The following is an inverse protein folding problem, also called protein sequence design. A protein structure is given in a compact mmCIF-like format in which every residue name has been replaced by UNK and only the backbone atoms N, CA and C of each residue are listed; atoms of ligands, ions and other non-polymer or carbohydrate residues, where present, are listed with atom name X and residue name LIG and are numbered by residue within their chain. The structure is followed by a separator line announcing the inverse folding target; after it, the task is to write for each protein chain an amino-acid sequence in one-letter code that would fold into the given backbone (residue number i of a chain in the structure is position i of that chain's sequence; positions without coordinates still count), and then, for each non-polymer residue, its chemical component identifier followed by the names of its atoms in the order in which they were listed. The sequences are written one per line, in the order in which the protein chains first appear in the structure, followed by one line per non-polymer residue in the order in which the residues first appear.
data_IF_480334577352
#
_entry.id   IF_480334577352
#
_cell.length_a   1.000
_cell.length_b   1.000
_cell.length_c   1.000
_cell.angle_alpha   90.00
_cell.angle_beta   90.00
_cell.angle_gamma   90.00
#
_symmetry.space_group_name_H-M   'P 1'
#
loop_
_entity.id
_entity.type
_entity.pdbx_description
1 polymer ?
#
# COMPACT_ATOMS: atom_id res chain seq x y z
N UNK A 1 2.08 -47.54 2.61
CA UNK A 1 1.12 -46.93 4.01
C UNK A 1 1.81 -45.71 3.99
N UNK A 2 0.80 -44.21 3.76
CA UNK A 2 1.79 -43.23 3.68
C UNK A 2 1.01 -42.61 5.21
N UNK A 3 2.21 -41.86 5.73
CA UNK A 3 2.26 -41.51 7.40
C UNK A 3 1.63 -39.58 6.86
N UNK A 4 0.47 -39.36 6.75
CA UNK A 4 -0.28 -38.71 6.44
C UNK A 4 0.64 -37.40 7.81
N UNK A 5 0.98 -37.46 8.74
CA UNK A 5 1.12 -36.62 9.97
C UNK A 5 2.94 -36.73 9.49
N UNK A 6 3.79 -37.43 8.22
CA UNK A 6 4.81 -37.23 8.18
C UNK A 6 4.70 -35.79 6.77
N UNK A 7 4.15 -36.29 5.71
CA UNK A 7 3.99 -35.63 5.06
C UNK A 7 3.10 -34.56 5.20
N UNK A 8 2.15 -33.99 6.25
CA UNK A 8 1.97 -32.36 6.80
C UNK A 8 3.12 -31.62 7.48
N UNK A 9 4.30 -32.69 7.56
CA UNK A 9 5.09 -31.88 8.72
C UNK A 9 6.07 -31.67 7.52
N UNK A 10 6.79 -32.37 6.78
CA UNK A 10 7.19 -31.58 5.28
C UNK A 10 6.93 -30.83 4.20
N UNK A 11 5.49 -30.46 4.15
CA UNK A 11 4.77 -29.57 3.54
C UNK A 11 5.03 -28.47 4.54
N UNK A 12 4.94 -28.41 5.58
CA UNK A 12 5.05 -27.31 6.94
C UNK A 12 6.29 -26.71 7.05
N UNK A 13 7.43 -27.87 6.54
CA UNK A 13 8.84 -27.54 6.57
C UNK A 13 9.04 -26.74 5.21
N UNK A 14 8.42 -27.29 3.54
CA UNK A 14 8.58 -26.75 2.57
C UNK A 14 8.29 -25.37 2.48
N UNK A 15 7.00 -24.77 3.55
CA UNK A 15 6.80 -23.38 3.45
C UNK A 15 7.58 -22.74 3.63
N UNK A 16 8.51 -22.95 4.53
CA UNK A 16 9.60 -22.29 5.49
C UNK A 16 10.77 -22.20 4.74
N UNK A 17 10.78 -22.68 2.79
CA UNK A 17 12.14 -22.94 3.11
C UNK A 17 12.76 -22.37 1.17
N UNK A 18 13.05 -20.91 1.31
CA UNK A 18 12.52 -20.48 0.23
C UNK A 18 13.09 -20.68 -1.04
N UNK A 19 14.18 -21.57 -1.40
CA UNK A 19 15.06 -22.14 -2.07
C UNK A 19 14.26 -23.24 -2.86
N UNK A 20 13.51 -24.08 -2.08
CA UNK A 20 12.37 -24.95 -2.43
C UNK A 20 11.49 -24.51 -3.08
N UNK A 21 10.97 -23.70 -2.44
CA UNK A 21 9.74 -23.00 -2.86
C UNK A 21 10.13 -22.04 -4.30
N UNK A 22 11.46 -21.69 -4.28
CA UNK A 22 11.68 -20.70 -5.97
C UNK A 22 12.11 -22.20 -6.84
N UNK A 23 11.81 -23.28 -6.61
CA UNK A 23 12.26 -24.41 -7.76
C UNK A 23 10.44 -24.38 -7.97
N UNK A 24 9.91 -24.23 -7.09
CA UNK A 24 8.26 -24.98 -7.53
C UNK A 24 7.95 -23.68 -7.95
N UNK A 25 8.46 -22.39 -7.70
CA UNK A 25 7.94 -21.09 -8.18
C UNK A 25 8.26 -21.27 -9.90
N UNK A 26 9.35 -22.29 -10.21
CA UNK A 26 9.77 -22.13 -11.60
C UNK A 26 9.88 -23.90 -12.48
N UNK A 27 8.37 -24.07 -11.81
CA UNK A 27 7.77 -24.89 -12.82
C UNK A 27 6.96 -24.23 -14.00
N UNK A 28 7.64 -25.04 -14.86
CA UNK A 28 6.87 -24.84 -16.31
C UNK A 28 5.39 -25.25 -16.90
N UNK A 29 5.13 -26.04 -16.15
CA UNK A 29 3.73 -27.56 -16.41
C UNK A 29 3.81 -27.67 -14.85
N UNK A 30 2.22 -27.77 -14.79
CA UNK A 30 1.66 -28.99 -13.52
C UNK A 30 2.36 -30.21 -13.70
N UNK A 31 2.59 -30.89 -14.58
CA UNK A 31 3.79 -32.57 -14.08
C UNK A 31 5.18 -32.34 -13.60
N UNK A 32 5.40 -31.51 -14.29
CA UNK A 32 6.94 -31.12 -13.61
C UNK A 32 6.57 -30.18 -11.80
N UNK A 33 5.54 -29.15 -11.56
CA UNK A 33 5.38 -28.98 -10.67
C UNK A 33 4.61 -30.63 -9.26
N UNK A 34 4.36 -31.43 -10.07
CA UNK A 34 3.43 -32.27 -9.14
C UNK A 34 5.02 -33.09 -9.06
N UNK A 35 6.17 -33.02 -10.02
CA UNK A 35 7.22 -34.12 -9.71
C UNK A 35 7.89 -32.87 -8.80
N UNK A 36 7.91 -31.97 -8.33
CA UNK A 36 8.57 -31.74 -7.43
C UNK A 36 8.04 -31.79 -5.83
N UNK A 37 6.80 -31.41 -5.70
CA UNK A 37 5.81 -31.97 -4.86
C UNK A 37 5.89 -33.29 -3.92
N UNK A 38 6.30 -34.27 -5.16
CA UNK A 38 6.49 -35.73 -4.72
C UNK A 38 7.65 -35.97 -4.29
N UNK A 39 8.61 -35.24 -4.53
CA UNK A 39 10.15 -35.10 -3.81
C UNK A 39 10.18 -34.55 -2.51
N UNK A 40 9.45 -33.20 -2.34
CA UNK A 40 9.52 -32.99 -1.69
C UNK A 40 8.93 -33.13 -0.16
N UNK A 41 7.64 -34.08 -0.50
CA UNK A 41 6.50 -34.85 0.34
C UNK A 41 6.74 -36.30 0.41
N UNK A 42 7.85 -36.66 0.04
CA UNK A 42 8.19 -37.63 0.44
C UNK A 42 6.85 -39.07 -0.58
N UNK A 43 6.29 -38.53 -1.07
CA UNK A 43 4.99 -39.40 -1.76
C UNK A 43 4.96 -39.95 -2.98
N UNK A 44 5.58 -41.05 -3.39
CA UNK A 44 5.89 -41.47 -4.68
C UNK A 44 4.88 -41.60 -5.70
N UNK A 45 3.08 -41.54 -5.31
CA UNK A 45 1.98 -41.85 -6.12
C UNK A 45 1.12 -40.25 -5.88
N UNK A 46 1.85 -39.06 -5.96
CA UNK A 46 1.28 -37.87 -5.60
C UNK A 46 0.58 -37.91 -6.94
N UNK A 47 -0.74 -37.96 -7.04
CA UNK A 47 -1.53 -36.90 -8.00
C UNK A 47 -2.13 -35.78 -8.05
N UNK A 48 -2.37 -34.94 -8.93
CA UNK A 48 -2.65 -33.82 -8.36
C UNK A 48 -4.37 -33.70 -8.24
N UNK A 49 -5.16 -34.77 -8.07
CA UNK A 49 -6.17 -34.39 -6.98
C UNK A 49 -5.58 -34.85 -5.74
N UNK A 50 -5.12 -35.51 -5.42
CA UNK A 50 -4.32 -35.89 -3.87
C UNK A 50 -3.49 -35.16 -3.47
N UNK A 51 -2.89 -33.99 -4.55
CA UNK A 51 -2.16 -32.64 -3.79
C UNK A 51 -2.71 -31.74 -3.72
N UNK A 52 -4.25 -31.79 -4.13
CA UNK A 52 -5.00 -30.33 -3.78
C UNK A 52 -5.68 -31.09 -2.64
N UNK A 53 -6.18 -32.04 -2.54
CA UNK A 53 -7.14 -32.42 -1.15
C UNK A 53 -6.08 -32.50 -0.12
N UNK A 54 -4.85 -33.10 -0.30
CA UNK A 54 -4.07 -32.74 0.84
C UNK A 54 -3.72 -31.28 1.13
N UNK A 55 -3.31 -30.18 0.22
CA UNK A 55 -3.36 -29.03 0.58
C UNK A 55 -4.41 -28.05 1.46
N UNK A 56 -5.22 -28.89 0.94
CA UNK A 56 -6.68 -27.87 1.17
C UNK A 56 -7.04 -28.26 2.98
N UNK A 57 -6.56 -29.39 3.27
CA UNK A 57 -6.54 -30.02 4.64
C UNK A 57 -5.51 -29.01 5.52
N UNK A 58 -4.67 -28.04 5.24
CA UNK A 58 -3.55 -27.85 5.78
C UNK A 58 -3.51 -26.54 6.49
N UNK A 59 -4.71 -25.87 5.68
CA UNK A 59 -5.18 -24.38 6.06
C UNK A 59 -4.80 -24.03 7.63
N UNK A 60 -5.67 -24.76 8.29
CA UNK A 60 -5.64 -23.86 9.42
C UNK A 60 -4.70 -23.80 10.59
N UNK A 61 -4.34 -24.79 10.49
CA UNK A 61 -3.17 -24.90 11.77
C UNK A 61 -1.79 -25.01 11.54
N UNK A 62 -1.13 -23.95 10.75
CA UNK A 62 0.03 -23.47 10.23
C UNK A 62 0.77 -22.45 10.98
N UNK A 63 1.55 -22.61 11.94
CA UNK A 63 2.59 -21.58 12.34
C UNK A 63 3.95 -21.35 11.45
N UNK A 64 3.92 -20.29 10.82
CA UNK A 64 5.11 -20.18 10.15
C UNK A 64 6.35 -20.24 11.03
N UNK A 65 7.44 -20.40 10.73
CA UNK A 65 9.12 -19.64 11.04
C UNK A 65 8.84 -18.57 10.03
N UNK A 66 8.30 -17.22 10.69
CA UNK A 66 8.27 -16.01 10.18
C UNK A 66 9.22 -15.63 9.49
N UNK A 67 10.32 -15.41 10.19
CA UNK A 67 11.98 -15.08 9.16
C UNK A 67 12.05 -15.56 8.29
N UNK A 68 12.11 -17.22 7.95
CA UNK A 68 12.29 -18.00 7.11
C UNK A 68 11.23 -17.51 5.71
N UNK A 69 9.70 -17.82 6.52
CA UNK A 69 8.53 -17.98 5.75
C UNK A 69 8.30 -16.63 5.04
N UNK A 70 8.72 -15.80 5.21
CA UNK A 70 8.74 -14.23 5.07
C UNK A 70 9.73 -14.06 3.88
N UNK A 71 10.78 -14.51 3.81
CA UNK A 71 11.42 -15.32 2.80
C UNK A 71 11.12 -15.01 1.18
N UNK A 72 9.99 -16.06 1.33
CA UNK A 72 9.67 -16.53 0.00
C UNK A 72 8.16 -15.99 -0.02
N UNK A 73 7.66 -15.82 0.81
CA UNK A 73 6.03 -15.22 1.29
C UNK A 73 5.82 -13.76 1.18
N UNK A 74 5.18 -13.07 0.74
CA UNK A 74 4.57 -11.54 0.73
C UNK A 74 2.91 -11.58 1.40
N UNK A 75 2.95 -11.04 2.46
CA UNK A 75 1.84 -11.04 3.28
C UNK A 75 1.12 -9.80 1.83
N UNK A 76 -0.11 -10.08 1.62
CA UNK A 76 -0.90 -9.75 0.94
C UNK A 76 -2.73 -8.72 0.89
N UNK A 77 -2.93 -9.63 1.87
CA UNK A 77 -4.42 -9.46 2.30
C UNK A 77 -4.41 -9.67 3.70
N UNK A 78 -5.54 -8.63 4.15
CA UNK A 78 -6.35 -8.52 5.47
C UNK A 78 -7.61 -9.32 5.77
N UNK A 79 -7.78 -10.23 6.44
CA UNK A 79 -9.24 -11.00 6.27
C UNK A 79 -9.91 -10.23 8.10
N UNK A 80 -10.75 -9.58 8.24
CA UNK A 80 -10.67 -8.84 9.31
C UNK A 80 -11.95 -10.04 10.16
N UNK A 81 -12.60 -10.78 9.36
CA UNK A 81 -13.75 -11.27 10.20
C UNK A 81 -13.11 -12.33 10.58
N UNK A 82 -11.79 -12.89 10.22
CA UNK A 82 -11.13 -14.60 10.47
C UNK A 82 -9.94 -13.98 11.00
N UNK A 83 -9.84 -12.93 11.22
CA UNK A 83 -7.98 -11.90 12.20
C UNK A 83 -6.85 -12.86 10.57
N UNK A 84 -7.24 -13.34 9.66
CA UNK A 84 -6.07 -14.14 8.89
C UNK A 84 -5.50 -12.99 8.02
N UNK A 85 -4.51 -13.40 7.10
CA UNK A 85 -3.09 -13.19 5.92
C UNK A 85 -3.00 -13.97 5.37
N UNK A 86 -4.05 -13.43 3.73
CA UNK A 86 -3.14 -14.34 3.10
C UNK A 86 -2.00 -14.13 2.27
N UNK A 87 -1.10 -15.01 2.17
CA UNK A 87 0.11 -14.88 1.21
C UNK A 87 0.37 -15.13 0.09
N UNK A 88 1.01 -14.27 -0.69
CA UNK A 88 1.61 -14.74 -2.04
C UNK A 88 3.22 -15.08 -2.18
N UNK A 89 3.68 -15.69 -3.31
CA UNK A 89 5.01 -15.98 -3.79
C UNK A 89 6.23 -14.60 -3.81
N UNK A 90 6.62 -14.43 -3.29
CA UNK A 90 7.91 -13.02 -3.04
C UNK A 90 8.59 -12.79 -3.50
N UNK A 91 9.25 -14.08 -5.18
CA UNK A 91 10.42 -14.00 -5.89
C UNK A 91 10.29 -12.93 -6.80
N UNK A 92 9.24 -11.63 -6.91
CA UNK A 92 9.46 -10.46 -7.74
C UNK A 92 9.62 -9.42 -7.03
N UNK A 93 10.38 -8.44 -7.77
CA UNK A 93 10.15 -7.15 -7.30
C UNK A 93 9.48 -6.51 -7.52
N UNK A 94 8.45 -5.35 -6.45
CA UNK A 94 7.62 -4.27 -6.76
C UNK A 94 8.26 -3.34 -7.33
N UNK A 95 7.57 -3.58 -8.33
CA UNK A 95 7.96 -2.30 -9.85
C UNK A 95 6.34 -1.58 -10.37
N UNK A 96 5.67 -2.06 -9.84
CA UNK A 96 4.06 -1.38 -10.82
C UNK A 96 3.73 -0.02 -9.76
N UNK A 97 2.63 0.47 -10.18
CA UNK A 97 1.99 1.86 -9.75
C UNK A 97 1.54 1.77 -8.48
N UNK A 98 0.54 0.51 -8.41
CA UNK A 98 0.22 -0.20 -7.26
C UNK A 98 0.53 -1.36 -6.57
N UNK A 99 0.69 -1.27 -5.56
CA UNK A 99 0.96 -2.64 -4.70
C UNK A 99 -0.06 -4.13 -5.28
N UNK A 100 -1.25 -3.48 -5.48
CA UNK A 100 -2.53 -4.42 -5.54
C UNK A 100 -1.67 -5.05 -7.29
N UNK A 101 -1.32 -3.96 -8.06
CA UNK A 101 -1.22 -4.56 -9.33
C UNK A 101 0.10 -6.32 -9.15
N UNK A 102 1.29 -5.21 -8.68
CA UNK A 102 2.27 -6.45 -8.06
C UNK A 102 2.08 -7.77 -7.61
N UNK A 103 0.58 -7.84 -6.77
CA UNK A 103 0.05 -9.11 -6.10
C UNK A 103 -0.75 -9.77 -7.20
N UNK A 104 -1.35 -8.84 -8.14
CA UNK A 104 -1.82 -9.53 -8.90
C UNK A 104 -0.92 -10.59 -9.43
N UNK A 105 0.28 -9.81 -10.13
CA UNK A 105 1.05 -10.50 -11.08
C UNK A 105 1.50 -11.63 -10.09
N UNK A 106 1.91 -11.43 -8.98
CA UNK A 106 2.83 -12.89 -8.03
C UNK A 106 1.12 -13.67 -8.16
N UNK A 107 0.69 -13.41 -8.64
CA UNK A 107 -0.50 -14.42 -8.30
C UNK A 107 -0.59 -15.66 -9.49
N UNK A 108 -0.27 -15.14 -10.44
CA UNK A 108 0.12 -15.53 -11.84
C UNK A 108 0.72 -17.02 -11.97
N UNK A 109 1.36 -17.79 -11.07
CA UNK A 109 2.34 -18.83 -11.11
C UNK A 109 1.56 -20.03 -10.72
N UNK A 110 2.17 -20.91 -10.88
CA UNK A 110 1.53 -22.49 -10.45
C UNK A 110 1.99 -22.49 -9.31
N UNK A 111 2.92 -21.99 -8.24
CA UNK A 111 2.91 -22.07 -7.10
C UNK A 111 1.81 -21.28 -6.72
N UNK A 112 1.18 -19.79 -6.84
CA UNK A 112 0.23 -19.22 -6.18
C UNK A 112 -1.35 -20.38 -6.48
N UNK A 113 -1.32 -20.94 -7.60
CA UNK A 113 -2.70 -21.42 -7.88
C UNK A 113 -2.31 -22.59 -6.86
N UNK A 114 -1.99 -23.65 -6.44
CA UNK A 114 -1.85 -24.35 -6.25
C UNK A 114 -1.32 -23.95 -4.46
N UNK A 115 -0.95 -23.55 -4.05
CA UNK A 115 -0.34 -22.53 -2.42
C UNK A 115 -0.27 -21.47 -2.44
N UNK A 116 -1.72 -21.29 -1.32
CA UNK A 116 -2.12 -20.30 -0.89
C UNK A 116 -2.03 -20.22 0.88
N UNK A 117 -1.10 -19.79 0.94
CA UNK A 117 -1.20 -19.78 2.78
C UNK A 117 -1.98 -18.97 3.24
N UNK A 118 -2.62 -19.38 4.09
CA UNK A 118 -2.60 -18.32 5.40
C UNK A 118 -2.81 -18.55 6.80
N UNK A 119 -2.40 -17.60 7.19
CA UNK A 119 -2.00 -17.46 8.85
C UNK A 119 -3.05 -16.59 9.91
N UNK A 120 -3.18 -17.15 10.80
CA UNK A 120 -4.01 -16.10 12.25
C UNK A 120 -2.56 -14.73 12.21
N UNK A 121 -3.29 -13.11 11.95
CA UNK A 121 -2.43 -12.67 12.37
C UNK A 121 -1.72 -12.26 13.49
N UNK A 122 -2.47 -12.33 14.78
CA UNK A 122 -1.98 -12.15 16.68
C UNK A 122 -1.31 -13.29 16.73
N UNK A 123 -1.24 -14.52 16.41
CA UNK A 123 -0.07 -15.66 16.75
C UNK A 123 1.22 -14.92 16.10
N UNK A 124 1.47 -14.52 15.09
CA UNK A 124 2.54 -13.84 14.43
C UNK A 124 3.55 -12.51 15.53
N UNK A 125 2.38 -11.87 16.52
CA UNK A 125 3.21 -10.92 16.81
C UNK A 125 4.60 -11.49 17.88
N UNK A 126 4.34 -12.63 18.38
CA UNK A 126 5.33 -13.52 18.86
C UNK A 126 6.52 -13.24 18.13
N UNK A 127 6.71 -13.63 17.13
CA UNK A 127 8.32 -13.70 16.33
C UNK A 127 8.31 -12.29 15.81
N UNK A 128 7.62 -11.20 16.17
CA UNK A 128 8.16 -9.80 15.44
C UNK A 128 9.09 -9.61 15.71
N UNK A 129 9.89 -9.84 16.76
CA UNK A 129 10.91 -9.40 17.06
C UNK A 129 12.23 -10.26 16.36
N UNK A 130 11.98 -11.22 15.57
CA UNK A 130 12.87 -11.92 15.07
C UNK A 130 12.70 -11.54 13.63
N UNK A 131 11.99 -10.87 13.20
CA UNK A 131 11.61 -10.47 11.97
C UNK A 131 13.21 -8.82 11.44
N UNK A 132 13.49 -8.41 10.64
CA UNK A 132 14.34 -7.30 10.71
C UNK A 132 13.79 -6.14 10.99
N UNK A 133 14.28 -5.30 11.23
CA UNK A 133 13.37 -3.47 11.74
C UNK A 133 13.49 -3.21 10.60
N UNK A 134 12.29 -2.57 10.27
CA UNK A 134 11.73 -2.10 8.72
C UNK A 134 11.91 -0.28 9.28
N UNK A 135 12.73 0.81 8.81
CA UNK A 135 12.59 2.04 8.88
C UNK A 135 11.80 2.73 7.79
N UNK A 136 10.64 3.19 7.48
CA UNK A 136 10.56 3.86 6.15
C UNK A 136 11.21 4.92 6.10
N UNK A 137 11.77 5.30 4.94
CA UNK A 137 12.77 6.52 5.03
C UNK A 137 11.90 7.44 4.18
N UNK A 138 10.57 7.63 3.65
CA UNK A 138 9.68 8.21 2.84
C UNK A 138 8.48 7.48 3.25
N UNK A 139 7.65 8.53 4.18
CA UNK A 139 6.23 8.32 3.63
C UNK A 139 5.42 9.15 3.06
N UNK A 140 4.32 9.10 2.13
CA UNK A 140 3.89 9.98 1.14
C UNK A 140 2.21 9.56 1.65
N UNK A 141 1.91 10.97 2.37
CA UNK A 141 0.30 11.32 2.29
C UNK A 141 -0.09 12.15 1.46
N UNK A 142 -1.27 11.90 1.25
CA UNK A 142 -1.96 13.17 0.02
C UNK A 142 -3.60 12.89 -0.07
N UNK A 143 -4.24 13.85 -0.42
CA UNK A 143 -5.89 13.82 -0.69
C UNK A 143 -6.19 13.44 -2.11
N UNK A 144 -5.79 12.28 -2.44
CA UNK A 144 -6.00 11.65 -3.65
C UNK A 144 -6.01 12.59 -4.56
N UNK A 145 -5.95 11.96 -5.93
CA UNK A 145 -5.99 12.56 -7.36
C UNK A 145 -4.44 14.25 -7.21
N UNK A 146 -3.84 13.92 -6.76
CA UNK A 146 -2.44 14.93 -6.50
C UNK A 146 -1.55 14.92 -6.47
N UNK A 147 -1.51 13.95 -7.78
CA UNK A 147 0.04 13.33 -8.37
C UNK A 147 0.87 12.19 -7.64
N UNK A 148 0.21 12.16 -6.87
CA UNK A 148 0.69 10.78 -5.34
C UNK A 148 1.70 9.62 -5.73
N UNK A 149 0.70 9.30 -7.45
CA UNK A 149 0.81 8.17 -7.67
C UNK A 149 1.99 8.40 -9.03
N UNK A 150 2.21 9.00 -9.48
CA UNK A 150 3.77 10.24 -10.02
C UNK A 150 5.17 9.70 -9.75
N UNK A 151 4.91 10.28 -7.94
CA UNK A 151 5.55 10.36 -7.25
C UNK A 151 5.97 9.06 -6.43
N UNK A 152 5.67 8.17 -6.13
CA UNK A 152 5.41 7.13 -5.74
C UNK A 152 6.23 5.85 -7.13
N UNK A 153 5.91 6.02 -8.28
CA UNK A 153 6.37 5.12 -9.28
C UNK A 153 7.45 5.49 -9.62
N UNK A 154 7.58 6.73 -9.39
CA UNK A 154 9.60 7.29 -9.79
C UNK A 154 10.23 6.80 -8.92
N UNK A 155 9.88 6.83 -7.70
CA UNK A 155 11.10 5.97 -6.44
C UNK A 155 11.22 4.32 -7.04
N UNK A 156 9.98 3.63 -7.44
CA UNK A 156 10.01 2.49 -8.20
C UNK A 156 10.94 2.28 -9.05
N UNK A 157 11.40 3.09 -9.98
CA UNK A 157 11.90 3.12 -11.10
C UNK A 157 13.70 2.77 -10.43
N UNK A 158 13.87 3.23 -9.18
CA UNK A 158 15.08 2.95 -8.58
C UNK A 158 15.27 2.00 -7.96
N UNK A 159 16.47 1.33 -8.37
CA UNK A 159 17.00 -0.25 -8.15
C UNK A 159 16.82 -0.23 -6.34
N UNK A 160 18.07 0.63 -5.98
CA UNK A 160 18.23 1.11 -4.54
C UNK A 160 16.37 1.23 -3.50
N UNK A 161 15.30 1.23 -4.02
CA UNK A 161 14.06 1.43 -3.28
C UNK A 161 12.89 -0.03 -3.29
N UNK A 162 12.85 0.16 -2.42
CA UNK A 162 11.40 -0.60 -2.76
C UNK A 162 10.14 0.38 -1.82
N UNK A 163 8.98 0.16 -2.67
CA UNK A 163 7.58 1.24 -2.80
C UNK A 163 6.59 0.52 -2.14
N UNK A 164 6.04 0.63 -1.47
CA UNK A 164 4.90 -0.14 -0.62
C UNK A 164 3.75 1.32 -1.38
N UNK A 165 2.75 1.10 -2.60
CA UNK A 165 2.12 1.78 -2.49
C UNK A 165 0.62 1.47 -2.95
N UNK A 166 -0.17 2.15 -1.32
CA UNK A 166 -1.63 1.89 -0.90
C UNK A 166 -1.34 0.42 -0.30
N UNK A 167 -0.59 -0.12 0.57
CA UNK A 167 -0.84 -1.15 1.14
C UNK A 167 -1.90 -1.62 2.80
N UNK A 168 -2.91 -1.88 1.39
CA UNK A 168 -4.38 -2.34 1.89
C UNK A 168 -4.11 -3.23 3.25
N UNK A 169 -3.57 -4.20 3.11
CA UNK A 169 -2.75 -4.90 4.38
C UNK A 169 -2.95 -4.41 5.91
N UNK A 170 -1.76 -2.92 5.60
CA UNK A 170 -1.92 -2.19 6.64
C UNK A 170 -2.56 -0.97 7.18
N UNK A 171 -2.80 -1.25 6.23
CA UNK A 171 -4.28 0.12 6.22
C UNK A 171 -5.82 -0.57 7.02
N UNK A 172 -5.66 -1.56 6.12
CA UNK A 172 -7.36 -2.31 7.15
C UNK A 172 -7.01 -3.05 8.42
N UNK A 173 -5.70 -3.18 8.68
CA UNK A 173 -5.39 -3.38 10.27
C UNK A 173 -5.09 -2.00 10.81
N UNK A 174 -4.76 -0.63 10.28
CA UNK A 174 -5.19 0.12 11.22
C UNK A 174 -6.41 0.48 11.92
N UNK A 175 -7.45 0.39 10.23
CA UNK A 175 -9.05 0.73 10.97
C UNK A 175 -9.52 -0.03 10.71
N UNK A 176 -9.46 -1.59 11.33
CA UNK A 176 -10.40 -2.42 12.04
C UNK A 176 -9.94 -2.31 13.69
N UNK A 177 -11.71 -2.07 13.83
CA UNK A 177 -12.40 -1.53 15.38
C UNK A 177 -12.03 -2.71 16.20
N UNK A 178 -11.89 -4.33 15.71
CA UNK A 178 -11.69 -5.19 16.08
C UNK A 178 -10.29 -5.55 17.35
N UNK A 179 -9.20 -4.71 16.63
CA UNK A 179 -8.25 -4.48 17.25
C UNK A 179 -8.47 -3.62 18.61
N UNK A 180 -7.90 -4.15 19.49
CA UNK A 180 -7.44 -2.83 20.72
C UNK A 180 -6.60 -1.74 20.57
N UNK A 181 -6.96 -0.84 20.63
CA UNK A 181 -6.00 0.26 20.21
C UNK A 181 -4.55 0.42 20.75
N UNK A 182 -4.13 -0.47 21.75
CA UNK A 182 -3.02 -0.68 22.19
C UNK A 182 -2.64 -1.55 21.32
N UNK A 183 -3.22 -2.57 20.65
CA UNK A 183 -2.65 -3.49 19.90
C UNK A 183 -1.94 -3.33 18.46
N UNK A 184 -2.87 -2.15 18.13
CA UNK A 184 -2.17 -1.56 16.59
C UNK A 184 -1.39 -1.40 16.27
N UNK A 185 -0.65 -0.42 16.94
CA UNK A 185 0.73 0.04 16.61
C UNK A 185 1.87 -1.27 16.53
N UNK A 186 1.44 -2.67 17.19
CA UNK A 186 2.29 -3.53 17.21
C UNK A 186 2.01 -4.37 15.95
N UNK A 187 0.83 -4.68 15.40
CA UNK A 187 0.40 -5.62 14.70
C UNK A 187 0.72 -4.36 12.95
N UNK A 188 0.55 -3.27 13.31
CA UNK A 188 1.11 -2.28 12.04
C UNK A 188 2.36 -2.55 11.52
N UNK A 189 3.24 -2.54 13.04
CA UNK A 189 4.68 -2.63 12.84
C UNK A 189 5.12 -3.79 11.99
N UNK A 190 4.04 -4.79 12.83
CA UNK A 190 4.56 -6.31 12.17
C UNK A 190 4.13 -6.56 10.96
N UNK A 191 2.97 -5.95 10.20
CA UNK A 191 2.65 -5.59 9.05
C UNK A 191 3.99 -5.29 7.76
N UNK A 192 4.23 -3.99 8.63
CA UNK A 192 5.54 -3.25 7.81
C UNK A 192 6.73 -4.05 7.51
N UNK A 193 6.76 -4.56 8.67
CA UNK A 193 8.38 -5.36 9.25
C UNK A 193 8.16 -6.28 7.71
N UNK A 194 6.99 -6.94 7.37
CA UNK A 194 6.92 -8.07 5.95
C UNK A 194 6.81 -7.98 5.27
N UNK A 195 5.85 -6.42 4.77
CA UNK A 195 5.65 -6.09 3.31
C UNK A 195 7.22 -5.21 3.26
N UNK A 196 7.64 -4.38 4.00
CA UNK A 196 8.93 -3.40 3.98
C UNK A 196 9.79 -4.40 3.56
N UNK A 197 10.42 -5.68 4.17
CA UNK A 197 11.31 -6.01 4.08
C UNK A 197 12.37 -6.41 3.26
N UNK A 198 13.58 -5.21 2.96
CA UNK A 198 14.12 -5.09 1.62
C UNK A 198 14.81 -6.34 1.31
N UNK A 199 14.70 -6.52 0.29
CA UNK A 199 15.49 -7.69 -1.23
C UNK A 199 16.03 -6.95 -2.03
N UNK A 200 16.75 -7.85 -2.77
CA UNK A 200 17.38 -7.44 -4.06
C UNK A 200 18.54 -6.15 -4.27
N UNK A 201 18.59 -6.14 -2.90
CA UNK A 201 20.02 -4.85 -3.27
C UNK A 201 19.12 -3.46 -2.67
N UNK A 202 17.68 -3.07 -2.39
CA UNK A 202 16.99 -2.19 -1.97
C UNK A 202 17.42 -1.84 -0.74
N UNK A 203 17.61 -0.57 -0.29
CA UNK A 203 18.28 0.05 0.86
C UNK A 203 17.14 1.09 1.45
N UNK A 204 15.84 1.58 0.67
CA UNK A 204 15.47 2.50 0.89
C UNK A 204 13.78 2.13 0.94
N UNK A 205 12.86 1.96 2.03
CA UNK A 205 11.84 1.97 1.94
C UNK A 205 10.81 3.45 1.91
N UNK A 206 9.89 3.16 0.79
CA UNK A 206 9.82 4.16 0.61
C UNK A 206 7.48 3.80 0.55
N UNK A 207 6.97 4.55 1.73
CA UNK A 207 5.46 4.10 1.83
C UNK A 207 4.55 5.03 1.25
N UNK A 208 3.75 5.41 -0.05
CA UNK A 208 2.53 5.75 0.01
C UNK A 208 1.38 5.31 0.55
N UNK A 209 0.52 6.10 1.30
CA UNK A 209 -0.18 5.67 2.39
C UNK A 209 -1.50 5.74 1.50
N UNK A 210 -2.80 4.95 1.86
CA UNK A 210 -3.95 5.33 1.51
C UNK A 210 -4.55 6.80 1.48
N UNK A 211 -5.26 7.56 0.76
CA UNK A 211 -5.78 8.83 1.09
C UNK A 211 -6.27 8.79 2.78
N UNK A 212 -7.14 7.99 3.78
CA UNK A 212 -7.78 7.58 4.55
C UNK A 212 -6.82 7.56 5.12
N UNK A 213 -5.56 6.85 5.21
CA UNK A 213 -4.26 6.38 6.16
C UNK A 213 -4.49 7.96 6.52
N UNK A 214 -4.30 8.68 6.22
CA UNK A 214 -3.67 10.16 6.59
C UNK A 214 -4.44 10.58 7.91
N UNK A 215 -4.99 9.81 8.30
CA UNK A 215 -5.90 9.85 9.81
C UNK A 215 -4.91 9.13 10.65
N UNK A 216 -4.43 8.14 10.21
CA UNK A 216 -3.14 7.57 11.04
C UNK A 216 -2.08 8.28 11.93
N UNK A 217 -1.24 9.04 10.53
CA UNK A 217 -0.37 10.03 10.70
C UNK A 217 0.85 9.98 12.12
N UNK A 218 -0.11 10.09 13.23
CA UNK A 218 0.45 10.38 15.02
C UNK A 218 0.82 9.27 15.07
N UNK A 219 0.13 8.09 14.93
CA UNK A 219 0.53 6.63 15.85
C UNK A 219 2.27 6.20 14.76
N UNK A 220 1.66 6.65 13.14
CA UNK A 220 2.79 6.21 12.33
C UNK A 220 4.02 7.07 12.01
N UNK A 221 4.36 8.13 12.81
CA UNK A 221 5.26 8.67 13.22
C UNK A 221 5.82 8.48 14.41
N UNK A 222 4.79 8.10 15.50
CA UNK A 222 5.68 7.37 16.70
C UNK A 222 6.31 6.58 16.67
N UNK A 223 5.38 5.34 15.83
CA UNK A 223 6.46 3.98 15.26
C UNK A 223 7.56 4.55 14.55
N UNK A 224 7.90 5.68 13.36
CA UNK A 224 8.74 5.55 12.84
C UNK A 224 9.13 7.04 12.96
N UNK A 225 9.96 7.41 14.26
CA UNK A 225 9.74 9.13 14.06
C UNK A 225 11.07 9.55 13.42
N UNK A 226 12.24 8.78 12.59
CA UNK A 226 13.27 9.15 12.15
C UNK A 226 12.55 9.15 10.33
N UNK A 227 11.35 8.99 9.84
CA UNK A 227 11.01 8.84 8.66
C UNK A 227 10.88 10.29 8.16
N UNK A 228 11.13 10.43 6.54
CA UNK A 228 10.53 11.24 6.13
C UNK A 228 9.11 11.54 5.90
N UNK A 229 8.58 13.07 5.77
CA UNK A 229 7.17 12.81 5.21
C UNK A 229 7.10 13.72 4.46
N UNK A 230 6.29 13.25 3.48
CA UNK A 230 5.68 14.01 2.43
C UNK A 230 3.98 13.86 2.16
N UNK A 231 3.45 15.41 2.02
CA UNK A 231 2.27 15.68 1.94
C UNK A 231 1.77 16.38 0.73
N UNK A 232 0.93 15.37 0.11
CA UNK A 232 0.83 15.80 -1.52
C UNK A 232 -0.78 16.40 -1.35
N UNK A 233 -1.06 17.77 -1.34
CA UNK A 233 -2.43 18.27 -1.99
C UNK A 233 -2.33 18.95 -3.58
N UNK A 234 -3.47 19.68 -3.82
CA UNK A 234 -3.93 19.97 -4.62
C UNK A 234 -5.52 20.50 -4.29
N UNK A 235 -5.51 21.23 -5.19
CA UNK A 235 -6.93 22.37 -5.44
C UNK A 235 -8.13 21.43 -5.38
N UNK A 236 -9.51 21.27 -4.30
CA UNK A 236 -10.22 20.88 -4.39
C UNK A 236 -11.38 20.43 -5.68
N UNK A 237 -10.86 22.05 -5.99
CA UNK A 237 -11.88 21.90 -7.60
C UNK A 237 -11.27 21.02 -8.24
N UNK A 238 -10.01 20.41 -8.56
CA UNK A 238 -9.65 19.45 -9.82
C UNK A 238 -9.59 18.05 -9.12
N UNK A 239 -9.23 18.09 -7.72
CA UNK A 239 -10.10 16.25 -7.01
C UNK A 239 -11.56 16.36 -7.29
N UNK A 240 -12.38 17.26 -7.15
CA UNK A 240 -14.09 16.71 -7.27
C UNK A 240 -13.95 16.19 -8.72
N UNK A 241 -13.66 17.17 -9.68
CA UNK A 241 -14.06 17.14 -11.27
C UNK A 241 -13.36 15.42 -11.38
N UNK A 242 -11.83 15.16 -10.93
CA UNK A 242 -11.25 14.16 -11.39
C UNK A 242 -11.91 13.23 -10.72
N UNK A 243 -12.65 13.11 -9.60
CA UNK A 243 -13.70 11.54 -9.36
C UNK A 243 -14.94 11.98 -9.90
N UNK A 244 -15.73 13.05 -10.65
CA UNK A 244 -16.67 12.93 -11.57
C UNK A 244 -16.38 12.23 -12.23
N UNK A 245 -15.38 12.06 -12.73
CA UNK A 245 -15.04 11.36 -14.11
C UNK A 245 -14.87 9.82 -13.87
N UNK A 246 -13.90 9.64 -12.83
CA UNK A 246 -13.59 7.87 -11.45
C UNK A 246 -13.12 7.84 -10.61
N UNK A 247 -14.34 7.69 -9.63
CA UNK A 247 -14.64 7.71 -8.13
C UNK A 247 -13.18 7.26 -7.71
N UNK A 248 -12.18 7.82 -7.06
CA UNK A 248 -11.45 6.54 -6.10
C UNK A 248 -12.13 5.82 -4.71
N UNK A 249 -11.58 4.97 -4.28
CA UNK A 249 -12.57 4.02 -3.51
C UNK A 249 -13.32 4.67 -2.38
N UNK A 250 -12.66 5.31 -1.82
CA UNK A 250 -13.30 6.71 -0.56
C UNK A 250 -13.93 7.53 -0.74
N UNK A 251 -14.39 7.87 -2.29
CA UNK A 251 -15.26 9.07 -2.75
C UNK A 251 -15.97 8.33 -3.99
N UNK A 252 -15.98 7.16 -3.70
CA UNK A 252 -17.37 6.50 -4.60
C UNK A 252 -18.89 6.24 -3.71
N UNK A 253 -18.68 6.81 -2.67
CA UNK A 253 -20.27 6.85 -1.71
C UNK A 253 -20.36 5.38 -1.10
N UNK A 254 -20.93 5.15 -0.04
CA UNK A 254 -20.99 4.14 0.42
C UNK A 254 -20.59 3.83 2.07
N UNK A 255 -21.34 3.54 2.66
CA UNK A 255 -20.98 3.33 4.29
C UNK A 255 -19.68 1.96 4.11
N UNK A 256 -20.06 0.98 3.27
CA UNK A 256 -19.08 0.06 3.27
C UNK A 256 -17.04 0.30 3.03
N UNK A 257 -17.47 1.40 2.56
CA UNK A 257 -15.24 1.64 1.98
C UNK A 257 -14.40 2.73 2.73
N UNK A 258 -15.21 3.31 3.88
CA UNK A 258 -14.83 4.49 5.16
C UNK A 258 -14.79 3.20 6.16
N UNK A 259 -13.04 3.78 6.16
CA UNK A 259 -12.97 3.80 7.76
C UNK A 259 -14.19 4.69 9.23
N UNK A 260 -14.51 4.05 9.72
CA UNK A 260 -15.78 4.27 11.29
C UNK A 260 -15.72 5.79 11.39
N UNK A 261 -13.82 6.31 11.78
CA UNK A 261 -14.13 7.66 11.84
C UNK A 261 -14.51 8.57 10.93
N UNK A 262 -14.61 8.20 9.39
CA UNK A 262 -14.98 8.93 8.29
C UNK A 262 -16.48 8.82 8.15
N UNK A 263 -17.30 7.69 8.45
CA UNK A 263 -18.53 7.39 8.77
C UNK A 263 -19.55 8.00 9.72
N UNK A 264 -18.58 8.01 11.05
CA UNK A 264 -18.87 8.53 12.45
C UNK A 264 -19.46 10.20 12.38
N UNK A 265 -18.15 10.81 11.68
CA UNK A 265 -18.38 12.63 11.54
C UNK A 265 -19.63 12.84 10.76
N UNK A 266 -19.58 12.28 9.18
CA UNK A 266 -20.65 12.60 8.42
C UNK A 266 -22.33 12.21 8.84
N UNK A 267 -22.39 11.28 9.77
CA UNK A 267 -23.86 10.48 10.29
C UNK A 267 -24.29 11.19 11.54
N UNK A 268 -23.24 12.17 12.04
CA UNK A 268 -23.76 12.96 13.76
C UNK A 268 -24.62 14.41 13.01
N UNK A 269 -24.77 14.60 11.75
CA UNK A 269 -25.10 15.62 11.89
C UNK A 269 -26.61 16.17 10.51
N UNK A 270 -27.06 15.01 10.26
CA UNK A 270 -28.40 14.97 9.02
C UNK A 270 -29.04 13.71 9.44
N UNK A 271 -29.98 13.88 9.13
CA UNK A 271 -31.43 13.11 9.45
C UNK A 271 -31.54 12.51 7.97
N UNK A 272 -31.17 12.97 7.01
CA UNK A 272 -30.92 12.72 5.16
C UNK A 272 -29.54 12.16 5.03
N UNK A 273 -29.64 11.04 4.34
CA UNK A 273 -28.09 11.02 3.80
C UNK A 273 -27.77 12.04 2.94
N UNK A 274 -26.41 12.60 3.11
CA UNK A 274 -25.60 13.62 2.08
C UNK A 274 -25.89 12.98 0.81
N UNK A 275 -26.14 14.25 -0.24
CA UNK A 275 -25.18 14.08 -1.68
C UNK A 275 -24.25 13.43 -1.67
N UNK A 276 -23.37 12.76 -2.99
CA UNK A 276 -22.60 12.29 -3.00
C UNK A 276 -21.54 13.30 -3.27
N UNK A 277 -22.14 14.53 -3.45
CA UNK A 277 -20.82 15.83 -3.56
C UNK A 277 -20.29 16.60 -2.01
N UNK A 278 -21.67 16.95 -1.51
CA UNK A 278 -21.04 16.94 0.51
C UNK A 278 -20.73 16.21 1.10
N UNK A 279 -20.67 14.82 0.48
CA UNK A 279 -20.36 13.35 0.71
C UNK A 279 -18.74 14.13 0.21
N UNK A 280 -17.92 13.76 -0.57
CA UNK A 280 -16.84 14.31 -1.14
C UNK A 280 -15.94 15.41 -0.47
N UNK A 281 -17.08 16.62 -0.69
CA UNK A 281 -16.43 17.75 0.17
C UNK A 281 -16.29 17.57 1.40
N UNK A 282 -16.95 16.52 2.40
CA UNK A 282 -16.61 16.40 4.04
C UNK A 282 -15.19 15.67 3.83
N UNK A 283 -15.34 14.54 2.84
CA UNK A 283 -14.21 13.89 3.14
C UNK A 283 -12.63 15.06 2.96
N UNK A 284 -12.59 15.55 1.91
CA UNK A 284 -11.72 16.57 1.63
C UNK A 284 -11.57 17.90 2.62
N UNK A 285 -12.64 17.82 3.63
CA UNK A 285 -12.34 18.55 4.52
C UNK A 285 -11.65 18.19 5.50
N UNK A 286 -11.88 16.93 5.64
CA UNK A 286 -11.34 16.41 6.91
C UNK A 286 -9.84 16.15 6.42
N UNK A 287 -9.49 15.85 5.14
CA UNK A 287 -7.83 15.48 4.55
C UNK A 287 -7.56 16.88 4.63
N UNK A 288 -8.16 17.69 4.38
CA UNK A 288 -7.24 19.41 4.94
C UNK A 288 -6.73 19.91 6.02
N UNK A 289 -7.88 19.51 6.89
CA UNK A 289 -7.64 19.56 8.71
C UNK A 289 -6.65 18.53 9.12
N UNK A 290 -6.45 17.61 8.69
CA UNK A 290 -5.31 16.52 9.13
C UNK A 290 -4.22 17.08 8.67
N UNK A 291 -4.11 17.18 7.64
CA UNK A 291 -2.88 17.86 6.55
C UNK A 291 -2.69 19.03 7.06
N UNK A 292 -2.55 20.20 7.75
CA UNK A 292 -2.86 21.22 8.49
C UNK A 292 -2.34 21.03 9.90
N UNK A 293 -2.56 19.58 10.15
CA UNK A 293 -2.24 18.88 11.86
C UNK A 293 -1.07 18.74 11.70
N UNK A 294 -0.68 17.90 10.86
CA UNK A 294 0.50 17.47 10.10
C UNK A 294 1.29 18.40 10.10
N UNK A 295 1.11 19.34 9.06
CA UNK A 295 2.36 20.63 8.83
C UNK A 295 2.47 21.26 10.06
N UNK A 296 1.48 20.97 11.52
CA UNK A 296 2.09 22.26 12.55
C UNK A 296 2.94 21.39 13.33
N UNK A 297 2.87 20.00 13.09
CA UNK A 297 3.72 19.34 13.87
C UNK A 297 5.33 19.67 13.30
N UNK A 298 5.81 19.97 12.73
CA UNK A 298 6.99 20.63 11.81
C UNK A 298 7.86 18.56 10.90
N UNK A 299 6.46 17.96 10.95
CA UNK A 299 7.34 16.91 10.79
C UNK A 299 6.77 16.38 8.72
N UNK A 300 6.16 17.11 8.61
CA UNK A 300 5.98 17.15 6.66
C UNK A 300 6.35 18.29 6.04
N UNK A 301 6.97 17.87 4.95
CA UNK A 301 6.89 18.66 3.51
C UNK A 301 5.64 18.87 3.34
N UNK A 302 5.33 20.25 3.05
CA UNK A 302 4.07 20.40 1.89
C UNK A 302 4.43 20.27 0.75
N UNK A 303 3.42 19.80 -0.05
CA UNK A 303 3.82 19.96 -1.60
C UNK A 303 2.75 19.82 -2.23
N UNK A 304 2.05 20.96 -3.16
CA UNK A 304 0.96 21.28 -4.10
C UNK A 304 1.14 20.75 -5.60
N UNK A 305 -0.02 19.73 -5.63
CA UNK A 305 0.01 19.45 -7.48
C UNK A 305 0.64 20.20 -8.71
N UNK A 306 0.40 21.24 -8.32
CA UNK A 306 1.00 22.54 -8.94
C UNK A 306 2.41 22.50 -9.44
N UNK A 307 3.00 22.43 -7.99
CA UNK A 307 4.49 22.79 -7.94
C UNK A 307 5.09 21.26 -8.76
N UNK A 308 4.67 20.12 -8.66
CA UNK A 308 4.92 18.90 -9.10
C UNK A 308 6.10 19.03 -10.31
N UNK A 309 4.85 19.38 -11.54
CA UNK A 309 5.44 19.68 -12.43
C UNK A 309 6.93 20.80 -12.83
N UNK A 310 7.09 21.47 -11.97
CA UNK A 310 8.68 22.15 -11.94
C UNK A 310 9.54 21.43 -10.85
N UNK A 311 9.48 19.91 -10.36
CA UNK A 311 9.85 19.42 -9.58
C UNK A 311 10.73 18.85 -10.08
N UNK A 312 12.18 18.83 -10.20
CA UNK A 312 13.38 17.46 -10.71
C UNK A 312 13.78 16.44 -9.38
N UNK A 313 13.99 15.17 -10.38
CA UNK A 313 14.67 13.99 -9.48
C UNK A 313 15.71 14.91 -8.80
N UNK A 314 16.18 15.77 -8.53
CA UNK A 314 17.64 16.58 -8.09
C UNK A 314 16.78 17.07 -6.76
N UNK A 315 15.54 17.36 -7.23
CA UNK A 315 15.02 18.04 -5.26
C UNK A 315 14.73 17.46 -4.57
N UNK A 316 14.27 15.90 -4.75
CA UNK A 316 13.65 14.54 -4.38
C UNK A 316 15.41 14.03 -3.36
N UNK A 317 16.37 14.25 -4.14
CA UNK A 317 17.48 13.78 -3.82
C UNK A 317 18.12 15.25 -3.04
N UNK A 318 17.74 15.91 -3.01
CA UNK A 318 18.22 16.86 -1.87
C UNK A 318 17.42 16.71 -0.43
N UNK A 319 15.75 16.90 -0.63
CA UNK A 319 15.32 16.46 0.20
C UNK A 319 15.46 15.50 1.27
N UNK A 320 15.52 14.17 0.14
CA UNK A 320 16.00 13.12 0.98
C UNK A 320 17.56 12.67 1.26
N UNK A 321 18.02 13.43 0.76
CA UNK A 321 19.87 13.21 0.93
C UNK A 321 19.78 11.91 0.55
N UNK A 322 19.61 11.83 -0.34
CA UNK A 322 19.82 10.48 -1.68
C UNK A 322 20.71 10.73 -2.60
N UNK A 323 21.99 10.39 -2.86
CA UNK A 323 22.19 10.47 -4.34
C UNK A 323 21.58 9.74 -5.33
N UNK A 324 20.92 10.65 -6.84
CA UNK A 324 20.58 9.74 -7.96
C UNK A 324 21.62 9.67 -8.70
N UNK A 325 22.46 8.68 -9.69
CA UNK A 325 22.61 8.54 -10.58
C UNK A 325 22.14 9.57 -11.87
N UNK A 326 22.85 9.44 -12.74
CA UNK A 326 22.86 9.80 -14.08
C UNK A 326 21.60 9.58 -14.80
N UNK A 327 21.92 7.96 -14.87
CA UNK A 327 20.91 7.12 -15.50
C UNK A 327 19.27 7.57 -14.69
N UNK A 328 19.49 7.19 -13.51
CA UNK A 328 18.37 7.19 -12.46
C UNK A 328 17.53 8.65 -13.04
N UNK A 329 18.26 9.81 -12.75
CA UNK A 329 17.75 11.31 -12.57
C UNK A 329 16.89 11.07 -14.55
N UNK A 330 17.47 10.44 -15.33
CA UNK A 330 17.30 10.48 -17.01
C UNK A 330 15.66 9.68 -16.74
N UNK A 331 15.53 8.50 -15.96
CA UNK A 331 14.62 7.54 -16.43
C UNK A 331 13.43 7.89 -15.48
N UNK A 332 14.05 8.78 -14.65
CA UNK A 332 12.70 9.52 -14.09
C UNK A 332 11.99 10.56 -14.53
N UNK A 333 13.05 11.27 -15.18
CA UNK A 333 12.77 12.57 -16.10
C UNK A 333 11.30 11.97 -17.12
N UNK A 334 12.11 11.01 -17.90
CA UNK A 334 11.19 10.15 -18.95
C UNK A 334 9.93 9.79 -18.07
N UNK A 335 9.86 8.91 -17.40
CA UNK A 335 8.61 8.52 -16.61
C UNK A 335 7.62 9.88 -16.63
N UNK A 336 8.05 11.08 -16.00
CA UNK A 336 7.33 11.93 -15.79
C UNK A 336 6.54 12.81 -17.16
N UNK A 337 6.71 12.15 -18.10
CA UNK A 337 6.40 12.56 -19.98
C UNK A 337 5.18 11.68 -20.16
N UNK A 338 4.95 10.52 -19.31
CA UNK A 338 3.81 9.57 -19.31
C UNK A 338 2.59 9.65 -18.49
N UNK A 339 1.30 9.05 -18.51
CA UNK A 339 0.51 9.21 -17.30
C UNK A 339 0.61 7.98 -16.29
N UNK A 340 0.76 8.14 -15.23
CA UNK A 340 1.62 7.36 -13.84
C UNK A 340 0.24 6.31 -13.69
N UNK A 341 -0.68 6.11 -14.10
CA UNK A 341 -1.47 5.20 -14.43
C UNK A 341 -1.94 4.48 -15.60
N UNK A 342 -1.71 4.55 -16.88
CA UNK A 342 -1.87 4.24 -17.72
C UNK A 342 -0.09 4.04 -18.46
N UNK A 343 0.57 3.10 -18.21
CA UNK A 343 1.96 3.06 -19.15
C UNK A 343 1.82 2.86 -20.45
N UNK A 344 3.01 3.75 -20.70
CA UNK A 344 3.29 3.92 -22.31
C UNK A 344 1.69 5.25 -23.06
N UNK A 345 1.01 5.49 -22.40
CA UNK A 345 -0.02 7.01 -22.84
C UNK A 345 0.69 8.11 -22.31
N UNK A 346 1.00 8.84 -22.96
CA UNK A 346 1.29 10.05 -22.97
C UNK A 346 0.69 11.11 -21.88
N UNK A 347 0.68 11.66 -20.60
CA UNK A 347 0.26 12.45 -19.95
C UNK A 347 -0.26 13.51 -20.66
N UNK A 348 -1.45 13.16 -20.66
CA UNK A 348 -2.78 15.12 -21.23
C UNK A 348 -3.55 15.61 -19.68
N UNK A 349 -2.86 17.03 -19.27
CA UNK A 349 -3.87 17.79 -18.26
C UNK A 349 -5.17 17.79 -18.37
N UNK A 350 -5.47 17.90 -17.72
CA UNK A 350 -7.01 17.97 -17.81
C UNK A 350 -7.25 18.92 -18.30
N UNK A 351 -8.15 19.94 -19.19
CA UNK A 351 -7.99 21.71 -19.46
C UNK A 351 -8.99 21.78 -18.54
N UNK A 352 -9.42 22.83 -17.70
CA UNK A 352 -9.99 23.13 -17.09
C UNK A 352 -11.69 23.87 -17.66
N UNK A 353 -11.32 24.07 -18.60
CA UNK A 353 -12.44 24.65 -19.51
C UNK A 353 -13.82 23.66 -20.07
N UNK A 354 -13.63 22.54 -19.31
CA UNK A 354 -14.83 21.80 -19.46
C UNK A 354 -15.53 21.27 -18.28
N UNK A 355 -15.15 21.71 -17.17
CA UNK A 355 -15.34 21.63 -16.07
C UNK A 355 -17.23 21.95 -15.70
N UNK A 356 -18.45 21.45 -15.05
CA UNK A 356 -19.59 21.85 -15.25
C UNK A 356 -19.00 22.69 -13.67
N UNK A 357 -19.65 23.19 -12.85
CA UNK A 357 -19.76 23.63 -11.70
C UNK A 357 -20.65 23.31 -10.44
N UNK A 358 -20.01 22.65 -9.83
CA UNK A 358 -21.15 22.15 -9.01
C UNK A 358 -21.46 23.11 -8.13
N UNK A 359 -22.82 22.81 -7.85
CA UNK A 359 -23.83 23.39 -6.41
C UNK A 359 -23.08 23.65 -5.45
N UNK A 360 -22.04 22.31 -5.22
CA UNK A 360 -21.48 22.31 -3.70
C UNK A 360 -20.51 23.38 -3.45
N UNK A 361 -20.17 23.98 -4.65
CA UNK A 361 -18.88 25.07 -4.52
C UNK A 361 -19.78 26.34 -3.84
N UNK A 362 -20.89 26.08 -3.49
CA UNK A 362 -21.46 27.38 -2.43
C UNK A 362 -21.72 27.31 -0.91
N UNK A 363 -21.54 25.80 -0.43
CA UNK A 363 -21.90 25.59 0.49
C UNK A 363 -20.98 25.77 1.60
N UNK A 364 -21.06 26.07 2.79
CA UNK A 364 -20.43 26.64 4.04
C UNK A 364 -18.95 25.82 4.44
N UNK A 365 -19.41 24.52 3.99
CA UNK A 365 -18.14 23.61 4.40
C UNK A 365 -17.49 23.35 2.89
N UNK A 366 -17.64 23.42 1.55
CA UNK A 366 -16.62 24.38 0.26
C UNK A 366 -15.98 24.98 0.55
N UNK A 367 -16.91 26.37 1.66
CA UNK A 367 -15.57 27.87 1.33
C UNK A 367 -14.96 27.48 2.76
N UNK A 368 -15.34 26.33 3.46
CA UNK A 368 -14.05 26.24 5.29
C UNK A 368 -13.37 25.30 3.90
N UNK A 369 -13.29 24.35 3.62
CA UNK A 369 -12.51 23.90 2.93
C UNK A 369 -11.16 24.38 1.96
N UNK A 370 -11.76 25.74 1.45
CA UNK A 370 -11.01 26.11 0.74
C UNK A 370 -10.27 27.64 1.39
N UNK A 371 -10.65 27.56 2.37
CA UNK A 371 -10.52 28.74 3.30
C UNK A 371 -9.06 27.76 4.04
N UNK A 372 -8.88 26.85 4.29
CA UNK A 372 -7.99 25.64 4.79
C UNK A 372 -6.84 25.38 3.79
N UNK A 373 -7.25 24.88 2.74
CA UNK A 373 -6.55 24.62 1.51
C UNK A 373 -5.42 26.32 1.38
N UNK A 374 -6.27 27.42 1.17
CA UNK A 374 -5.27 28.63 0.70
C UNK A 374 -4.34 28.70 2.07
N UNK A 375 -4.98 28.31 3.30
CA UNK A 375 -3.92 28.49 4.48
C UNK A 375 -2.74 27.59 4.16
N UNK A 376 -3.27 26.37 3.91
CA UNK A 376 -1.65 25.76 3.56
C UNK A 376 -0.90 26.12 2.38
N UNK A 377 -1.42 26.47 1.35
CA UNK A 377 -0.58 26.86 -0.30
C UNK A 377 0.53 28.52 0.71
N UNK A 378 -0.16 28.90 1.38
CA UNK A 378 0.78 30.15 2.00
C UNK A 378 2.09 29.18 2.63
N UNK A 379 1.77 28.35 2.97
CA UNK A 379 3.06 27.38 3.88
C UNK A 379 3.80 25.98 3.17
N UNK A 380 3.54 26.54 1.71
CA UNK A 380 4.92 25.67 0.82
C UNK A 380 5.76 25.34 1.19
N UNK A 381 7.22 24.69 0.72
CA UNK A 381 8.37 24.34 0.86
C UNK A 381 8.62 25.18 -0.14
N UNK A 382 8.27 25.75 -1.13
CA UNK A 382 9.55 26.57 -2.61
C UNK A 382 8.67 27.92 -1.97
N UNK A 383 8.00 28.64 -1.50
CA UNK A 383 7.87 30.02 -0.98
C UNK A 383 8.16 30.50 -0.16
N UNK A 384 8.99 29.77 0.45
CA UNK A 384 10.03 30.04 1.77
C UNK A 384 11.96 29.91 2.09
N UNK A 385 12.21 29.71 0.31
CA UNK A 385 13.35 29.63 -0.35
C UNK A 385 13.62 30.13 -1.85
N UNK A 386 12.27 31.26 -1.64
CA UNK A 386 12.61 32.37 -2.99
C UNK A 386 12.52 33.94 -2.24
#
# INVERSE_FOLDING_TARGET
MIDFKEQQQRYWQLLNQPDSLFLLHQANDVEHFIALMTDFLAWPELSLEHMLAFIALQQDSFIPDLDRFSQAWFPCRYHSQHKTVSWVPAFHRLSKPFLEDDISDARRCLLASFIQPKTLLEPLLSQRESLPIVNPSLMIFHWSRCGSTLVSSSFALLETCRVLSEPMLCSDVMHDDHWPLELKPQLVDLCLRLQGRLRLGERELVIKWNAWDLACWPMLLELYPKSRVLCLIRNPKHIMFSHQRVAGRHMAGGKSLLPTELHTQQMKNTDTEPSLDEFRTTVLQHFAQLSAALYQSSRAILLDYHQLKDFKPTTFSTILGWPLSEGEIERWQNHWCFDAKQQGQLFTPVVSNELVPLREFQSPSWQQLLMIYNQLLQRLYWDKKA
#
